data_IF_074113566217
#
_entry.id   IF_074113566217
#
_cell.length_a   1.000
_cell.length_b   1.000
_cell.length_c   1.000
_cell.angle_alpha   90.00
_cell.angle_beta   90.00
_cell.angle_gamma   90.00
#
_symmetry.space_group_name_H-M   'P 1'
#
loop_
_entity.id
_entity.type
_entity.pdbx_description
1 polymer ?
2 water ?
#
# COMPACT_ATOMS: atom_id res chain seq x y z
N UNK A 11 -11.20 4.75 41.26
CA UNK A 11 -10.90 5.53 42.51
C UNK A 11 -9.51 6.27 42.38
N UNK A 12 -9.47 7.08 41.35
CA UNK A 12 -8.34 7.88 40.99
C UNK A 12 -9.03 9.24 40.77
N UNK A 13 -8.68 10.26 41.53
CA UNK A 13 -9.39 11.53 41.37
C UNK A 13 -8.71 12.63 40.51
N UNK A 14 -9.08 12.69 39.23
CA UNK A 14 -8.72 13.79 38.35
C UNK A 14 -9.53 15.05 38.59
N UNK A 15 -8.99 16.24 38.20
CA UNK A 15 -9.82 17.46 38.27
C UNK A 15 -10.94 17.42 37.27
N UNK A 16 -11.96 18.27 37.42
CA UNK A 16 -13.18 18.16 36.63
C UNK A 16 -12.92 17.98 35.10
N UNK A 17 -12.04 18.78 34.55
CA UNK A 17 -11.90 18.83 33.09
C UNK A 17 -11.05 17.70 32.56
N UNK A 18 -10.41 16.96 33.49
CA UNK A 18 -9.81 15.71 33.12
C UNK A 18 -10.65 14.49 33.46
N UNK A 19 -11.72 14.69 34.19
CA UNK A 19 -12.69 13.62 34.37
C UNK A 19 -13.61 13.39 33.15
N UNK A 20 -13.54 14.20 32.10
CA UNK A 20 -14.32 13.77 30.94
C UNK A 20 -13.59 12.76 30.08
N UNK A 21 -14.31 12.20 29.16
CA UNK A 21 -13.71 11.30 28.19
C UNK A 21 -12.46 11.89 27.52
N UNK A 22 -11.36 11.11 27.51
CA UNK A 22 -10.06 11.50 26.93
C UNK A 22 -10.17 11.96 25.46
N UNK A 23 -11.23 11.51 24.80
CA UNK A 23 -11.49 11.93 23.39
C UNK A 23 -11.59 13.46 23.38
N UNK A 24 -12.04 14.03 24.50
CA UNK A 24 -12.18 15.47 24.56
C UNK A 24 -10.97 16.31 24.99
N UNK A 25 -9.89 15.63 25.37
CA UNK A 25 -8.76 16.30 26.01
C UNK A 25 -8.00 16.99 24.96
N UNK A 26 -7.73 18.25 25.22
CA UNK A 26 -6.82 18.97 24.39
C UNK A 26 -5.37 18.49 24.56
N UNK A 27 -4.43 19.09 23.88
CA UNK A 27 -3.01 18.77 24.07
C UNK A 27 -2.53 19.22 25.47
N UNK A 28 -2.85 20.43 25.90
CA UNK A 28 -2.60 20.82 27.31
C UNK A 28 -3.24 19.89 28.38
N UNK A 29 -4.49 19.45 28.13
CA UNK A 29 -5.09 18.45 29.02
C UNK A 29 -4.24 17.17 29.12
N UNK A 30 -3.80 16.68 27.96
CA UNK A 30 -2.82 15.58 27.94
C UNK A 30 -1.63 15.85 28.84
N UNK A 31 -1.06 17.03 28.78
CA UNK A 31 0.15 17.39 29.51
C UNK A 31 -0.18 17.52 30.99
N UNK A 32 -1.33 18.08 31.35
CA UNK A 32 -1.71 18.19 32.75
C UNK A 32 -1.94 16.80 33.29
N UNK A 33 -2.52 15.92 32.48
CA UNK A 33 -2.72 14.48 32.89
C UNK A 33 -1.40 13.79 33.21
N UNK A 34 -0.38 14.06 32.40
CA UNK A 34 0.89 13.35 32.62
C UNK A 34 1.49 13.80 33.95
N UNK A 35 1.45 15.12 34.19
CA UNK A 35 1.98 15.78 35.37
C UNK A 35 1.22 15.29 36.60
N UNK A 36 -0.10 15.15 36.46
CA UNK A 36 -0.92 14.59 37.54
C UNK A 36 -0.49 13.15 37.89
N UNK A 37 -0.29 12.32 36.86
CA UNK A 37 0.06 10.94 37.03
C UNK A 37 1.41 10.80 37.68
N UNK A 38 2.36 11.62 37.24
CA UNK A 38 3.73 11.57 37.72
C UNK A 38 3.73 11.76 39.26
N UNK A 39 2.98 12.77 39.71
CA UNK A 39 2.89 13.06 41.11
C UNK A 39 2.02 12.01 41.79
N UNK A 40 0.91 11.58 41.18
CA UNK A 40 0.03 10.62 41.90
C UNK A 40 0.72 9.30 42.12
N UNK A 41 1.64 8.93 41.25
CA UNK A 41 2.16 7.56 41.27
C UNK A 41 3.65 7.52 41.57
N UNK A 42 4.20 8.65 42.05
CA UNK A 42 5.62 8.80 42.25
C UNK A 42 6.44 8.24 41.12
N UNK A 43 6.16 8.64 39.89
CA UNK A 43 6.96 8.20 38.69
C UNK A 43 8.23 9.04 38.48
N UNK A 44 9.15 8.58 37.61
CA UNK A 44 10.28 9.40 37.20
C UNK A 44 9.74 10.64 36.51
N UNK A 45 10.57 11.70 36.42
CA UNK A 45 10.00 12.90 35.76
C UNK A 45 9.53 12.62 34.28
N UNK A 46 8.33 13.09 33.95
CA UNK A 46 7.83 12.99 32.62
C UNK A 46 7.92 14.41 31.98
N UNK A 47 8.86 14.55 31.07
CA UNK A 47 9.02 15.73 30.28
C UNK A 47 7.68 16.11 29.64
N UNK A 48 7.36 17.40 29.67
CA UNK A 48 6.11 17.92 29.09
C UNK A 48 6.00 17.69 27.56
N UNK A 49 7.09 17.31 26.90
CA UNK A 49 7.10 16.99 25.49
C UNK A 49 6.86 15.53 25.11
N UNK A 50 6.49 14.68 26.06
CA UNK A 50 6.46 13.23 25.80
C UNK A 50 5.29 12.77 24.91
N UNK A 51 4.14 13.41 25.05
CA UNK A 51 3.02 13.16 24.16
C UNK A 51 2.50 14.52 23.63
N UNK A 52 3.18 15.09 22.62
CA UNK A 52 2.66 16.35 22.04
C UNK A 52 1.51 16.15 21.05
N UNK A 53 0.32 15.91 21.63
CA UNK A 53 -0.87 15.58 20.88
C UNK A 53 -2.12 15.76 21.76
N UNK A 54 -3.31 15.74 21.16
CA UNK A 54 -4.56 15.69 21.93
C UNK A 54 -4.99 14.27 22.26
N UNK A 55 -6.12 14.16 22.96
CA UNK A 55 -6.56 12.96 23.59
C UNK A 55 -6.98 11.98 22.52
N UNK A 56 -7.65 12.49 21.48
CA UNK A 56 -7.95 11.66 20.29
C UNK A 56 -6.69 11.01 19.73
N UNK A 57 -5.59 11.75 19.65
CA UNK A 57 -4.37 11.13 19.17
C UNK A 57 -3.80 10.08 20.18
N UNK A 58 -3.89 10.42 21.46
CA UNK A 58 -3.32 9.54 22.47
C UNK A 58 -4.06 8.21 22.38
N UNK A 59 -5.35 8.24 22.04
CA UNK A 59 -6.11 6.99 21.98
C UNK A 59 -5.69 6.06 20.85
N UNK A 60 -4.92 6.58 19.91
CA UNK A 60 -4.56 5.77 18.73
C UNK A 60 -3.24 5.02 19.02
N UNK A 61 -2.48 5.54 19.98
CA UNK A 61 -1.15 4.97 20.33
C UNK A 61 -1.30 3.54 20.87
N UNK A 62 -0.35 2.64 20.58
CA UNK A 62 -0.37 1.30 21.13
C UNK A 62 0.32 1.37 22.51
N UNK A 63 0.12 0.34 23.34
CA UNK A 63 0.92 0.19 24.54
C UNK A 63 2.46 0.26 24.21
N UNK A 64 2.87 -0.35 23.10
CA UNK A 64 4.28 -0.33 22.75
C UNK A 64 4.74 1.11 22.52
N UNK A 65 3.90 1.94 21.88
CA UNK A 65 4.18 3.37 21.67
C UNK A 65 4.32 4.09 23.00
N UNK A 66 3.43 3.80 23.95
CA UNK A 66 3.65 4.33 25.31
C UNK A 66 5.03 3.94 25.89
N UNK A 67 5.43 2.65 25.81
CA UNK A 67 6.68 2.27 26.42
C UNK A 67 7.79 2.97 25.71
N UNK A 68 7.63 3.24 24.41
CA UNK A 68 8.72 3.79 23.58
C UNK A 68 8.86 5.26 23.92
N UNK A 69 7.76 5.99 24.08
CA UNK A 69 7.84 7.41 24.47
C UNK A 69 8.27 7.64 25.93
N UNK A 70 7.90 6.71 26.83
CA UNK A 70 8.25 6.79 28.24
C UNK A 70 8.67 5.40 28.74
N UNK A 71 9.96 5.07 28.58
CA UNK A 71 10.48 3.79 29.12
C UNK A 71 10.29 3.68 30.63
N UNK A 72 10.33 4.77 31.40
CA UNK A 72 10.19 4.59 32.85
C UNK A 72 8.74 4.36 33.28
N UNK A 73 7.80 5.00 32.55
CA UNK A 73 6.41 5.05 32.97
C UNK A 73 5.30 4.70 31.96
N UNK A 74 5.62 4.38 30.70
CA UNK A 74 4.64 4.30 29.67
C UNK A 74 3.61 3.20 29.89
N UNK A 75 4.04 2.03 30.37
CA UNK A 75 3.10 0.93 30.58
C UNK A 75 2.09 1.30 31.61
N UNK A 76 2.59 2.03 32.57
CA UNK A 76 1.83 2.52 33.64
C UNK A 76 0.83 3.59 33.12
N UNK A 77 1.26 4.51 32.29
CA UNK A 77 0.34 5.52 31.74
C UNK A 77 -0.76 4.91 30.90
N UNK A 78 -0.37 3.97 30.05
CA UNK A 78 -1.37 3.22 29.20
C UNK A 78 -2.48 2.56 30.00
N UNK A 79 -2.11 1.91 31.10
CA UNK A 79 -3.07 1.19 31.93
C UNK A 79 -3.89 2.12 32.75
N UNK A 80 -3.32 3.24 33.16
CA UNK A 80 -4.07 4.33 33.80
C UNK A 80 -5.14 4.81 32.81
N UNK A 81 -4.74 5.07 31.57
CA UNK A 81 -5.70 5.37 30.51
C UNK A 81 -6.81 4.30 30.32
N UNK A 82 -6.47 3.02 30.25
CA UNK A 82 -7.57 2.00 30.12
C UNK A 82 -8.49 2.08 31.29
N UNK A 83 -7.96 2.38 32.48
CA UNK A 83 -8.80 2.46 33.68
C UNK A 83 -9.80 3.62 33.56
N UNK A 84 -9.28 4.77 33.10
CA UNK A 84 -10.09 5.93 32.84
C UNK A 84 -11.15 5.60 31.79
N UNK A 85 -10.82 4.89 30.73
CA UNK A 85 -11.86 4.52 29.75
C UNK A 85 -12.89 3.51 30.24
N UNK A 86 -12.59 2.69 31.25
CA UNK A 86 -13.50 1.56 31.59
C UNK A 86 -14.87 2.01 32.19
N UNK A 87 -14.93 3.24 32.72
CA UNK A 87 -16.20 4.04 32.78
C UNK A 87 -16.03 5.41 32.07
N UNK A 98 -13.86 8.51 12.37
CA UNK A 98 -12.82 9.21 11.57
C UNK A 98 -13.36 9.41 10.16
N UNK A 99 -13.57 10.68 9.76
CA UNK A 99 -14.02 11.03 8.40
C UNK A 99 -13.01 12.01 7.85
N UNK A 100 -12.46 11.70 6.69
CA UNK A 100 -11.39 12.45 6.08
C UNK A 100 -11.91 13.47 5.05
N UNK A 101 -11.11 14.52 4.75
CA UNK A 101 -11.36 15.43 3.66
C UNK A 101 -11.67 14.67 2.36
N UNK A 102 -12.58 15.26 1.61
CA UNK A 102 -13.25 14.62 0.53
C UNK A 102 -12.34 13.85 -0.38
N UNK A 103 -11.24 14.45 -0.80
CA UNK A 103 -10.35 13.77 -1.74
C UNK A 103 -9.65 12.50 -1.18
N UNK A 104 -9.65 12.37 0.15
CA UNK A 104 -9.06 11.22 0.88
C UNK A 104 -9.96 10.03 1.25
N UNK A 105 -11.23 10.08 0.86
CA UNK A 105 -12.12 8.92 1.06
C UNK A 105 -11.80 7.66 0.23
N UNK A 106 -10.68 7.62 -0.48
CA UNK A 106 -10.36 6.44 -1.27
C UNK A 106 -9.50 5.57 -0.38
N UNK A 107 -9.52 4.26 -0.62
CA UNK A 107 -8.49 3.38 -0.11
C UNK A 107 -7.12 4.07 -0.29
N UNK A 108 -6.27 4.01 0.72
CA UNK A 108 -4.99 4.73 0.66
C UNK A 108 -4.09 4.25 -0.47
N UNK A 109 -4.22 3.00 -0.90
CA UNK A 109 -3.53 2.50 -2.11
C UNK A 109 -3.69 3.46 -3.28
N UNK A 110 -4.80 4.19 -3.35
CA UNK A 110 -4.99 5.16 -4.42
C UNK A 110 -4.62 6.59 -4.15
N UNK A 111 -4.11 6.93 -2.98
CA UNK A 111 -3.81 8.34 -2.77
C UNK A 111 -2.62 8.73 -3.62
N UNK A 112 -2.72 9.84 -4.32
CA UNK A 112 -1.57 10.47 -4.91
C UNK A 112 -0.63 11.07 -3.85
N UNK A 113 0.55 11.43 -4.30
CA UNK A 113 1.48 12.20 -3.52
C UNK A 113 0.85 13.47 -2.92
N UNK A 114 0.07 14.20 -3.72
CA UNK A 114 -0.58 15.39 -3.21
C UNK A 114 -1.54 14.98 -2.05
N UNK A 115 -2.33 13.89 -2.22
CA UNK A 115 -3.21 13.37 -1.19
C UNK A 115 -2.47 13.13 0.13
N UNK A 116 -1.34 12.42 0.04
CA UNK A 116 -0.55 12.08 1.23
C UNK A 116 -0.25 13.37 2.00
N UNK A 117 0.19 14.39 1.29
CA UNK A 117 0.50 15.68 1.85
C UNK A 117 -0.72 16.35 2.47
N UNK A 118 -1.87 16.29 1.80
CA UNK A 118 -3.13 16.74 2.41
C UNK A 118 -3.53 15.86 3.57
N UNK A 119 -3.17 14.59 3.57
CA UNK A 119 -3.46 13.74 4.69
C UNK A 119 -2.69 14.20 5.93
N UNK A 120 -1.45 14.63 5.69
CA UNK A 120 -0.58 15.08 6.80
C UNK A 120 -1.13 16.36 7.42
N UNK A 121 -1.49 17.29 6.54
CA UNK A 121 -2.03 18.58 6.95
C UNK A 121 -3.36 18.40 7.75
N UNK A 122 -4.26 17.57 7.28
CA UNK A 122 -5.46 17.25 8.03
C UNK A 122 -5.09 16.65 9.39
N UNK A 123 -4.23 15.63 9.37
CA UNK A 123 -3.85 14.95 10.60
C UNK A 123 -3.25 15.92 11.65
N UNK A 124 -2.43 16.87 11.22
CA UNK A 124 -1.76 17.73 12.15
C UNK A 124 -2.74 18.66 12.85
N UNK A 125 -3.74 19.14 12.10
CA UNK A 125 -4.91 19.87 12.61
C UNK A 125 -5.83 19.03 13.51
N UNK A 126 -6.14 17.81 13.06
CA UNK A 126 -7.10 16.98 13.77
C UNK A 126 -6.57 16.62 15.16
N UNK A 127 -5.27 16.50 15.24
CA UNK A 127 -4.68 15.80 16.38
C UNK A 127 -3.74 16.74 17.21
N UNK A 128 -3.69 18.05 16.84
CA UNK A 128 -2.76 19.02 17.47
C UNK A 128 -1.30 18.54 17.51
N UNK A 129 -0.80 17.97 16.42
CA UNK A 129 0.59 17.47 16.42
C UNK A 129 1.52 18.69 16.31
N UNK A 130 2.80 18.53 16.58
CA UNK A 130 3.84 19.43 16.10
C UNK A 130 3.79 19.52 14.58
N UNK A 131 4.32 20.65 14.02
CA UNK A 131 4.25 20.96 12.59
C UNK A 131 4.87 19.88 11.72
N UNK A 132 4.11 19.36 10.79
CA UNK A 132 4.63 18.33 9.95
C UNK A 132 5.09 19.04 8.68
N UNK A 133 6.38 18.98 8.40
CA UNK A 133 6.90 19.71 7.26
C UNK A 133 6.32 19.00 6.02
N UNK A 134 6.02 19.75 4.94
CA UNK A 134 5.30 19.15 3.78
C UNK A 134 6.17 18.18 2.94
N UNK A 135 7.49 18.22 3.11
CA UNK A 135 8.34 17.22 2.50
C UNK A 135 8.62 15.99 3.38
N UNK A 136 7.84 15.76 4.44
CA UNK A 136 8.09 14.64 5.34
C UNK A 136 7.84 13.30 4.62
N UNK A 137 6.81 13.18 3.78
CA UNK A 137 6.57 11.90 3.09
C UNK A 137 6.39 12.13 1.63
N UNK A 138 7.46 12.33 0.88
CA UNK A 138 7.25 12.72 -0.55
C UNK A 138 7.16 11.51 -1.42
N UNK A 139 5.94 11.00 -1.48
CA UNK A 139 5.67 9.68 -2.15
C UNK A 139 4.14 9.49 -2.18
N UNK A 140 3.65 8.51 -2.94
CA UNK A 140 2.20 8.32 -3.04
C UNK A 140 1.71 7.33 -1.96
N UNK A 141 0.43 7.05 -1.93
CA UNK A 141 -0.13 6.17 -0.86
C UNK A 141 0.40 4.75 -0.89
N UNK A 142 0.62 4.21 -2.10
CA UNK A 142 1.19 2.87 -2.27
C UNK A 142 2.53 2.77 -1.56
N UNK A 143 3.36 3.80 -1.72
CA UNK A 143 4.69 3.87 -1.10
C UNK A 143 4.54 3.99 0.43
N UNK A 144 3.65 4.86 0.86
CA UNK A 144 3.38 5.03 2.24
C UNK A 144 3.04 3.71 2.90
N UNK A 145 2.37 2.82 2.17
CA UNK A 145 1.90 1.58 2.76
C UNK A 145 3.03 0.58 2.89
N UNK A 146 4.09 0.78 2.11
CA UNK A 146 5.31 -0.04 2.21
C UNK A 146 6.11 0.25 3.48
N UNK A 147 5.96 1.46 4.05
CA UNK A 147 6.88 1.86 5.15
C UNK A 147 6.52 1.12 6.40
N UNK A 148 7.52 0.85 7.26
CA UNK A 148 7.26 0.27 8.57
C UNK A 148 7.01 1.37 9.60
N UNK A 149 6.52 0.97 10.79
CA UNK A 149 6.22 1.94 11.85
C UNK A 149 7.50 2.68 12.23
N UNK A 150 8.58 1.91 12.26
CA UNK A 150 9.94 2.45 12.49
C UNK A 150 10.32 3.58 11.50
N UNK A 151 10.03 3.40 10.20
CA UNK A 151 10.20 4.41 9.21
C UNK A 151 9.31 5.62 9.47
N UNK A 152 8.05 5.43 9.88
CA UNK A 152 7.21 6.62 10.27
C UNK A 152 7.87 7.39 11.44
N UNK A 153 8.44 6.68 12.43
CA UNK A 153 9.08 7.31 13.62
C UNK A 153 10.29 8.12 13.21
N UNK A 154 11.04 7.57 12.22
CA UNK A 154 12.29 8.12 11.74
C UNK A 154 11.97 9.41 10.96
N UNK A 155 10.96 9.38 10.09
CA UNK A 155 10.58 10.53 9.33
C UNK A 155 9.90 11.56 10.19
N UNK A 156 9.19 11.11 11.22
CA UNK A 156 8.52 12.00 12.15
C UNK A 156 8.72 11.59 13.62
N UNK A 157 9.81 12.09 14.23
CA UNK A 157 10.00 11.78 15.63
C UNK A 157 8.86 12.28 16.48
N UNK A 158 8.20 13.41 16.19
CA UNK A 158 7.12 13.82 17.09
C UNK A 158 5.82 13.04 16.93
N UNK A 159 5.50 12.56 15.71
CA UNK A 159 4.16 12.12 15.42
C UNK A 159 4.06 10.83 14.58
N UNK A 160 5.18 10.20 14.27
CA UNK A 160 5.22 9.14 13.31
C UNK A 160 4.40 7.96 13.78
N UNK A 161 4.46 7.64 15.05
CA UNK A 161 3.66 6.53 15.63
C UNK A 161 2.17 6.76 15.54
N UNK A 162 1.70 8.01 15.80
CA UNK A 162 0.29 8.37 15.67
C UNK A 162 -0.21 8.28 14.24
N UNK A 163 0.57 8.82 13.34
CA UNK A 163 0.34 8.78 11.91
C UNK A 163 0.21 7.32 11.43
N UNK A 164 1.22 6.49 11.67
CA UNK A 164 1.14 5.06 11.31
C UNK A 164 -0.16 4.41 11.85
N UNK A 165 -0.49 4.70 13.09
CA UNK A 165 -1.70 4.12 13.73
C UNK A 165 -2.96 4.71 13.11
N UNK A 166 -2.93 5.99 12.81
CA UNK A 166 -3.99 6.64 12.04
C UNK A 166 -4.23 5.85 10.72
N UNK A 167 -3.18 5.66 9.93
CA UNK A 167 -3.29 4.85 8.73
C UNK A 167 -3.84 3.45 8.96
N UNK A 168 -3.39 2.72 9.98
CA UNK A 168 -3.94 1.38 10.22
C UNK A 168 -5.44 1.46 10.47
N UNK A 169 -5.85 2.50 11.17
CA UNK A 169 -7.26 2.69 11.45
C UNK A 169 -8.11 2.95 10.18
N UNK A 170 -7.63 3.88 9.35
CA UNK A 170 -8.20 4.09 8.02
C UNK A 170 -8.30 2.78 7.20
N UNK A 171 -7.40 1.83 7.37
CA UNK A 171 -7.40 0.58 6.62
C UNK A 171 -8.45 -0.36 7.21
N UNK A 172 -8.64 -0.36 8.54
CA UNK A 172 -9.71 -1.19 9.17
C UNK A 172 -11.07 -0.72 8.70
N UNK A 173 -11.26 0.60 8.56
CA UNK A 173 -12.56 1.21 8.17
C UNK A 173 -12.98 0.82 6.75
N UNK A 174 -12.01 0.54 5.88
CA UNK A 174 -12.24 -0.06 4.55
C UNK A 174 -12.77 -1.50 4.66
N UNK A 183 1.05 -4.37 -6.77
CA UNK A 183 2.46 -4.12 -7.25
C UNK A 183 3.10 -5.34 -7.94
N UNK A 184 3.17 -5.25 -9.26
CA UNK A 184 3.83 -6.21 -10.10
C UNK A 184 4.88 -5.40 -10.88
N UNK A 185 6.01 -6.04 -11.13
CA UNK A 185 7.11 -5.39 -11.75
C UNK A 185 6.88 -5.29 -13.25
N UNK A 186 7.51 -4.30 -13.87
CA UNK A 186 7.72 -4.36 -15.31
C UNK A 186 8.29 -5.75 -15.72
N UNK A 187 7.95 -6.25 -16.91
CA UNK A 187 8.38 -7.59 -17.40
C UNK A 187 9.90 -7.78 -17.47
N UNK A 188 10.65 -6.71 -17.77
CA UNK A 188 12.12 -6.81 -17.82
C UNK A 188 12.65 -6.95 -16.39
N UNK A 189 11.80 -6.97 -15.34
CA UNK A 189 12.40 -7.03 -13.99
C UNK A 189 11.83 -8.14 -13.15
N UNK A 190 11.19 -9.11 -13.79
CA UNK A 190 10.56 -10.22 -13.10
C UNK A 190 11.52 -11.40 -13.13
N UNK A 191 12.63 -11.32 -12.43
CA UNK A 191 13.51 -12.42 -12.21
C UNK A 191 14.08 -12.06 -10.85
N UNK A 192 14.61 -13.03 -10.11
CA UNK A 192 14.98 -12.78 -8.73
C UNK A 192 16.04 -11.69 -8.70
N UNK A 193 15.96 -10.81 -7.69
CA UNK A 193 16.97 -9.71 -7.52
C UNK A 193 18.41 -10.21 -7.51
N UNK A 194 18.64 -11.42 -7.00
CA UNK A 194 19.96 -12.00 -6.99
C UNK A 194 20.63 -12.00 -8.38
N UNK A 195 19.83 -12.09 -9.45
CA UNK A 195 20.38 -12.09 -10.80
C UNK A 195 20.38 -10.76 -11.48
N UNK A 196 19.94 -9.72 -10.83
CA UNK A 196 19.94 -8.45 -11.47
C UNK A 196 21.35 -7.97 -11.75
N UNK A 197 21.51 -7.37 -12.91
CA UNK A 197 22.75 -6.69 -13.25
C UNK A 197 22.68 -5.21 -12.72
N UNK A 198 23.79 -4.47 -12.91
CA UNK A 198 23.83 -3.04 -12.55
C UNK A 198 22.75 -2.28 -13.30
N UNK A 199 22.65 -2.61 -14.57
CA UNK A 199 21.71 -2.02 -15.44
C UNK A 199 20.21 -2.24 -14.97
N UNK A 200 19.87 -3.46 -14.57
CA UNK A 200 18.59 -3.78 -13.99
C UNK A 200 18.30 -3.01 -12.71
N UNK A 201 19.31 -2.89 -11.86
CA UNK A 201 19.17 -2.12 -10.67
C UNK A 201 18.77 -0.70 -11.04
N UNK A 202 19.44 -0.16 -12.07
CA UNK A 202 19.16 1.15 -12.56
C UNK A 202 17.75 1.25 -13.10
N UNK A 203 17.28 0.28 -13.88
CA UNK A 203 15.87 0.29 -14.39
C UNK A 203 14.85 0.16 -13.23
N UNK A 204 15.17 -0.63 -12.24
CA UNK A 204 14.35 -0.71 -11.05
C UNK A 204 14.17 0.69 -10.42
N UNK A 205 15.26 1.39 -10.18
CA UNK A 205 15.20 2.73 -9.55
C UNK A 205 14.30 3.69 -10.35
N UNK A 206 14.45 3.73 -11.65
CA UNK A 206 13.53 4.61 -12.32
C UNK A 206 12.12 4.10 -12.55
N UNK A 207 11.95 2.77 -12.67
CA UNK A 207 10.57 2.27 -12.52
C UNK A 207 9.92 2.70 -11.16
N UNK A 208 10.64 2.47 -10.04
CA UNK A 208 10.12 2.80 -8.68
C UNK A 208 9.89 4.29 -8.45
N UNK A 209 10.74 5.17 -9.01
CA UNK A 209 10.49 6.59 -8.94
C UNK A 209 9.14 6.90 -9.56
N UNK A 210 8.88 6.43 -10.79
CA UNK A 210 7.57 6.73 -11.37
C UNK A 210 6.36 6.08 -10.60
N UNK A 211 6.48 4.82 -10.22
CA UNK A 211 5.40 4.08 -9.63
C UNK A 211 4.99 4.62 -8.26
N UNK A 212 5.99 5.15 -7.53
CA UNK A 212 5.78 5.55 -6.16
C UNK A 212 5.82 7.07 -5.96
N UNK A 213 5.93 7.79 -7.08
CA UNK A 213 5.99 9.28 -7.10
C UNK A 213 7.07 9.85 -6.19
N UNK A 214 8.28 9.32 -6.26
CA UNK A 214 9.37 9.68 -5.35
C UNK A 214 10.15 10.87 -5.90
N UNK A 215 10.99 11.55 -5.12
CA UNK A 215 11.84 12.60 -5.67
C UNK A 215 12.75 11.96 -6.69
N UNK A 216 13.32 12.77 -7.59
CA UNK A 216 14.25 12.19 -8.58
C UNK A 216 15.33 11.30 -7.99
N UNK A 217 15.58 10.18 -8.61
CA UNK A 217 16.56 9.22 -8.10
C UNK A 217 17.67 9.24 -9.10
N UNK A 218 18.70 9.96 -8.76
CA UNK A 218 19.83 10.15 -9.63
C UNK A 218 20.43 8.78 -10.05
N UNK A 219 20.84 8.68 -11.31
CA UNK A 219 21.33 7.36 -11.85
C UNK A 219 22.53 6.76 -11.07
N UNK A 220 23.27 7.55 -10.32
CA UNK A 220 24.36 7.04 -9.53
C UNK A 220 24.01 6.65 -8.05
N UNK A 221 22.74 6.40 -7.73
CA UNK A 221 22.43 6.17 -6.33
C UNK A 221 22.96 4.82 -5.85
N UNK A 222 22.89 3.82 -6.72
CA UNK A 222 23.29 2.48 -6.40
C UNK A 222 24.07 1.92 -7.60
N UNK A 223 25.33 2.28 -7.72
CA UNK A 223 26.16 1.73 -8.82
C UNK A 223 26.74 0.32 -8.55
N UNK A 224 25.89 -0.70 -8.76
CA UNK A 224 26.17 -2.10 -8.32
C UNK A 224 25.08 -3.05 -8.85
N UNK A 225 25.32 -4.38 -8.77
CA UNK A 225 24.32 -5.35 -9.22
C UNK A 225 23.40 -5.77 -8.09
N UNK A 226 22.47 -6.68 -8.35
CA UNK A 226 21.51 -7.15 -7.34
C UNK A 226 22.17 -7.85 -6.19
N UNK A 227 23.18 -8.68 -6.44
CA UNK A 227 23.89 -9.36 -5.34
C UNK A 227 24.46 -8.36 -4.31
N UNK A 228 25.09 -7.29 -4.77
CA UNK A 228 25.60 -6.24 -3.89
C UNK A 228 24.45 -5.48 -3.29
N UNK A 229 23.46 -5.14 -4.08
CA UNK A 229 22.33 -4.42 -3.51
C UNK A 229 21.71 -5.22 -2.36
N UNK A 230 21.71 -6.56 -2.51
CA UNK A 230 21.15 -7.39 -1.45
C UNK A 230 21.97 -7.40 -0.15
N UNK A 231 23.21 -6.91 -0.21
CA UNK A 231 24.11 -6.87 0.96
C UNK A 231 23.90 -5.63 1.79
N UNK A 232 23.40 -4.55 1.20
CA UNK A 232 23.17 -3.25 1.89
C UNK A 232 22.15 -3.39 2.99
N UNK A 233 22.39 -2.71 4.12
CA UNK A 233 21.38 -2.64 5.20
C UNK A 233 20.39 -1.53 4.82
N UNK A 234 19.26 -1.43 5.55
CA UNK A 234 18.30 -0.38 5.36
C UNK A 234 18.95 1.02 5.66
N UNK A 235 19.79 1.08 6.68
CA UNK A 235 20.57 2.28 6.95
C UNK A 235 21.44 2.67 5.69
N UNK A 236 22.00 1.69 4.95
CA UNK A 236 22.67 2.12 3.74
C UNK A 236 21.68 2.71 2.74
N UNK A 237 20.49 2.14 2.67
CA UNK A 237 19.52 2.69 1.73
C UNK A 237 19.15 4.09 2.06
N UNK A 238 18.87 4.36 3.35
CA UNK A 238 18.64 5.74 3.84
C UNK A 238 19.75 6.74 3.55
N UNK A 239 21.01 6.36 3.67
CA UNK A 239 22.13 7.27 3.40
C UNK A 239 22.29 7.57 1.97
N UNK A 240 22.14 6.56 1.11
CA UNK A 240 22.26 6.74 -0.31
C UNK A 240 21.12 7.60 -0.81
N UNK A 241 20.00 7.52 -0.12
CA UNK A 241 18.72 8.09 -0.58
C UNK A 241 17.84 8.56 0.60
N UNK A 242 18.12 9.77 1.12
CA UNK A 242 17.34 10.33 2.22
C UNK A 242 15.88 10.44 1.85
N UNK A 243 15.52 10.75 0.61
CA UNK A 243 14.11 10.93 0.28
C UNK A 243 13.32 9.61 0.19
N UNK A 244 14.00 8.58 -0.32
CA UNK A 244 13.25 7.38 -0.67
C UNK A 244 13.86 6.04 -0.25
N UNK A 245 14.98 6.06 0.49
CA UNK A 245 15.73 4.82 0.75
C UNK A 245 14.87 3.79 1.48
N UNK A 246 14.08 4.21 2.45
CA UNK A 246 13.25 3.28 3.20
C UNK A 246 12.22 2.65 2.33
N UNK A 247 11.53 3.46 1.50
CA UNK A 247 10.58 2.90 0.52
C UNK A 247 11.29 1.89 -0.34
N UNK A 248 12.44 2.27 -0.93
CA UNK A 248 13.15 1.35 -1.82
C UNK A 248 13.58 0.01 -1.17
N UNK A 249 14.17 0.06 0.04
CA UNK A 249 14.43 -1.12 0.79
C UNK A 249 13.18 -2.01 1.11
N UNK A 250 12.08 -1.42 1.52
CA UNK A 250 10.90 -2.24 1.75
C UNK A 250 10.34 -2.76 0.41
N UNK A 251 10.52 -1.99 -0.65
CA UNK A 251 10.06 -2.50 -1.95
C UNK A 251 10.87 -3.79 -2.25
N UNK A 252 12.19 -3.68 -2.13
CA UNK A 252 13.04 -4.83 -2.33
C UNK A 252 12.57 -6.00 -1.43
N UNK A 253 12.23 -5.76 -0.16
CA UNK A 253 11.83 -6.86 0.70
C UNK A 253 10.52 -7.44 0.28
N UNK A 254 9.62 -6.61 -0.21
CA UNK A 254 8.35 -7.11 -0.74
C UNK A 254 8.65 -8.05 -1.90
N UNK A 255 9.40 -7.57 -2.87
CA UNK A 255 9.70 -8.32 -4.05
C UNK A 255 10.30 -9.67 -3.72
N UNK A 256 11.11 -9.74 -2.67
CA UNK A 256 11.74 -10.98 -2.32
C UNK A 256 10.77 -11.97 -1.64
N UNK A 257 9.75 -11.48 -0.95
CA UNK A 257 8.80 -12.35 -0.28
C UNK A 257 7.82 -12.85 -1.34
N UNK A 258 7.20 -11.91 -2.05
CA UNK A 258 6.36 -12.17 -3.24
C UNK A 258 7.19 -12.62 -4.46
N UNK A 271 -5.01 -26.94 -18.26
CA UNK A 271 -6.44 -27.35 -18.00
C UNK A 271 -7.47 -26.27 -18.32
N UNK A 272 -8.09 -26.36 -19.50
CA UNK A 272 -9.03 -25.36 -20.02
C UNK A 272 -10.32 -25.10 -19.18
N UNK A 273 -10.90 -26.16 -18.59
CA UNK A 273 -12.00 -26.04 -17.65
C UNK A 273 -11.71 -24.98 -16.54
N UNK A 274 -10.55 -25.08 -15.86
CA UNK A 274 -10.14 -24.10 -14.80
C UNK A 274 -9.73 -22.72 -15.41
N UNK A 275 -9.10 -22.77 -16.59
CA UNK A 275 -8.74 -21.56 -17.33
C UNK A 275 -9.99 -20.67 -17.54
N UNK A 276 -11.10 -21.33 -17.87
CA UNK A 276 -12.38 -20.65 -18.10
C UNK A 276 -12.97 -20.13 -16.80
N UNK A 277 -12.93 -20.97 -15.75
CA UNK A 277 -13.48 -20.62 -14.43
C UNK A 277 -12.68 -19.44 -13.88
N UNK A 278 -11.36 -19.52 -14.02
CA UNK A 278 -10.46 -18.54 -13.46
C UNK A 278 -10.72 -17.17 -14.09
N UNK A 279 -11.19 -17.17 -15.35
CA UNK A 279 -11.58 -15.93 -15.98
C UNK A 279 -13.05 -15.53 -15.82
N UNK A 280 -13.82 -16.24 -14.99
CA UNK A 280 -15.22 -15.79 -14.70
C UNK A 280 -16.37 -16.35 -15.56
N UNK A 281 -16.11 -17.44 -16.28
CA UNK A 281 -17.06 -17.96 -17.32
C UNK A 281 -17.46 -19.40 -17.05
N UNK A 282 -18.75 -19.73 -17.24
CA UNK A 282 -19.17 -21.17 -17.26
C UNK A 282 -18.52 -21.96 -18.40
N UNK A 283 -18.12 -23.19 -18.08
CA UNK A 283 -17.62 -24.10 -19.08
C UNK A 283 -18.80 -24.48 -19.99
N UNK A 284 -18.59 -24.34 -21.30
CA UNK A 284 -19.44 -24.98 -22.30
C UNK A 284 -18.54 -25.54 -23.36
N UNK A 285 -19.08 -26.53 -24.07
CA UNK A 285 -18.37 -27.18 -25.20
C UNK A 285 -18.00 -26.14 -26.29
N UNK A 286 -18.94 -25.22 -26.66
CA UNK A 286 -18.52 -24.21 -27.61
C UNK A 286 -17.32 -23.38 -27.11
N UNK A 287 -17.26 -23.05 -25.81
CA UNK A 287 -16.09 -22.35 -25.23
C UNK A 287 -14.78 -23.16 -25.22
N UNK A 288 -14.88 -24.41 -24.76
CA UNK A 288 -13.69 -25.29 -24.72
C UNK A 288 -13.05 -25.42 -26.09
N UNK A 289 -13.86 -25.71 -27.11
CA UNK A 289 -13.37 -25.92 -28.46
C UNK A 289 -12.64 -24.72 -29.08
N UNK A 290 -13.32 -23.56 -29.04
CA UNK A 290 -12.79 -22.27 -29.47
C UNK A 290 -11.51 -21.93 -28.72
N UNK A 291 -11.55 -22.11 -27.41
CA UNK A 291 -10.33 -21.92 -26.59
C UNK A 291 -9.22 -22.88 -27.09
N UNK A 292 -9.59 -24.14 -27.32
CA UNK A 292 -8.70 -25.15 -27.91
C UNK A 292 -8.12 -24.70 -29.27
N UNK A 293 -8.95 -24.29 -30.22
CA UNK A 293 -8.45 -23.81 -31.51
C UNK A 293 -7.44 -22.61 -31.38
N UNK A 294 -7.70 -21.72 -30.41
CA UNK A 294 -6.86 -20.53 -30.17
C UNK A 294 -5.52 -20.89 -29.59
N UNK A 295 -5.47 -22.03 -28.88
CA UNK A 295 -4.20 -22.51 -28.35
C UNK A 295 -3.38 -23.34 -29.37
N UNK A 296 -3.88 -23.57 -30.58
CA UNK A 296 -3.03 -24.09 -31.67
C UNK A 296 -1.91 -23.11 -32.06
N UNK A 297 -0.69 -23.67 -32.33
CA UNK A 297 0.46 -22.88 -32.74
C UNK A 297 0.14 -21.93 -33.90
N UNK A 298 -0.72 -22.37 -34.85
CA UNK A 298 -1.17 -21.52 -35.98
C UNK A 298 -2.30 -20.54 -35.65
N UNK A 299 -3.09 -20.83 -34.63
CA UNK A 299 -4.30 -20.00 -34.46
C UNK A 299 -4.36 -19.02 -33.29
N UNK A 300 -3.19 -18.63 -32.78
CA UNK A 300 -3.10 -17.65 -31.69
C UNK A 300 -3.82 -16.36 -32.10
N UNK A 301 -3.54 -15.87 -33.30
CA UNK A 301 -4.28 -14.77 -33.93
C UNK A 301 -5.18 -15.40 -34.97
N UNK A 302 -6.48 -15.18 -34.83
CA UNK A 302 -7.44 -15.85 -35.68
C UNK A 302 -8.72 -15.01 -35.70
N UNK A 303 -9.37 -14.94 -36.85
CA UNK A 303 -10.62 -14.20 -36.97
C UNK A 303 -11.77 -15.17 -36.68
N UNK A 304 -12.98 -14.65 -36.52
CA UNK A 304 -14.13 -15.48 -36.18
C UNK A 304 -14.39 -16.57 -37.29
N UNK A 305 -14.42 -16.13 -38.55
CA UNK A 305 -14.70 -17.07 -39.67
C UNK A 305 -13.67 -18.18 -39.83
N UNK A 306 -12.39 -17.84 -39.73
CA UNK A 306 -11.35 -18.85 -39.75
C UNK A 306 -11.45 -19.81 -38.59
N UNK A 307 -11.80 -19.29 -37.41
CA UNK A 307 -11.97 -20.13 -36.28
C UNK A 307 -13.10 -21.10 -36.60
N UNK A 308 -14.20 -20.56 -37.12
CA UNK A 308 -15.33 -21.39 -37.47
C UNK A 308 -14.88 -22.54 -38.43
N UNK A 309 -14.33 -22.15 -39.60
CA UNK A 309 -13.82 -23.07 -40.64
C UNK A 309 -12.88 -24.13 -40.03
N UNK A 310 -11.94 -23.68 -39.19
CA UNK A 310 -11.09 -24.57 -38.38
C UNK A 310 -11.87 -25.54 -37.44
N UNK A 311 -12.95 -25.07 -36.82
CA UNK A 311 -13.80 -25.96 -36.00
C UNK A 311 -14.41 -27.12 -36.85
N UNK A 312 -15.14 -26.78 -37.91
CA UNK A 312 -15.65 -27.73 -38.94
C UNK A 312 -14.64 -28.83 -39.41
N UNK A 313 -13.47 -28.40 -39.90
CA UNK A 313 -12.41 -29.30 -40.35
C UNK A 313 -12.10 -30.38 -39.30
N UNK A 314 -12.21 -29.99 -38.03
CA UNK A 314 -12.07 -30.91 -36.87
C UNK A 314 -13.37 -31.74 -36.61
N UNK A 315 -14.40 -31.55 -37.44
CA UNK A 315 -15.68 -32.22 -37.28
C UNK A 315 -16.54 -31.72 -36.13
N UNK A 316 -16.32 -30.48 -35.69
CA UNK A 316 -17.17 -29.83 -34.66
C UNK A 316 -18.42 -29.21 -35.24
N UNK A 317 -19.52 -29.33 -34.48
CA UNK A 317 -20.81 -28.77 -34.87
C UNK A 317 -21.19 -27.49 -34.06
N UNK A 318 -20.53 -26.36 -34.42
CA UNK A 318 -20.78 -24.98 -33.82
C UNK A 318 -21.11 -23.85 -34.83
N UNK A 319 -22.18 -23.10 -34.54
CA UNK A 319 -22.70 -22.08 -35.46
C UNK A 319 -21.89 -20.80 -35.48
N UNK A 320 -21.95 -20.06 -36.60
CA UNK A 320 -21.06 -18.88 -36.84
C UNK A 320 -21.24 -17.78 -35.86
N UNK A 321 -22.49 -17.32 -35.69
CA UNK A 321 -22.81 -16.29 -34.65
C UNK A 321 -22.33 -16.71 -33.22
N UNK A 322 -22.30 -18.01 -32.93
CA UNK A 322 -21.78 -18.52 -31.65
C UNK A 322 -20.28 -18.29 -31.48
N UNK A 323 -19.51 -18.58 -32.53
CA UNK A 323 -18.11 -18.24 -32.58
C UNK A 323 -17.88 -16.73 -32.29
N UNK A 324 -18.62 -15.83 -32.95
CA UNK A 324 -18.57 -14.38 -32.63
C UNK A 324 -18.85 -14.03 -31.17
N UNK A 325 -19.84 -14.67 -30.56
CA UNK A 325 -20.29 -14.28 -29.22
C UNK A 325 -19.25 -14.73 -28.20
N UNK A 326 -18.82 -15.98 -28.34
CA UNK A 326 -17.78 -16.55 -27.46
C UNK A 326 -16.52 -15.70 -27.44
N UNK A 327 -16.06 -15.29 -28.62
CA UNK A 327 -14.79 -14.61 -28.75
C UNK A 327 -14.96 -13.22 -28.21
N UNK A 328 -16.16 -12.66 -28.28
CA UNK A 328 -16.36 -11.36 -27.66
C UNK A 328 -16.51 -11.49 -26.17
N UNK A 329 -17.18 -12.52 -25.67
CA UNK A 329 -17.23 -12.72 -24.23
C UNK A 329 -15.80 -13.01 -23.69
N UNK A 330 -15.05 -13.87 -24.42
CA UNK A 330 -13.59 -14.07 -24.17
C UNK A 330 -12.81 -12.74 -24.12
N UNK A 331 -13.18 -11.80 -25.00
CA UNK A 331 -12.50 -10.51 -25.04
C UNK A 331 -12.74 -9.76 -23.75
N UNK A 332 -13.99 -9.75 -23.34
CA UNK A 332 -14.43 -8.98 -22.20
C UNK A 332 -13.84 -9.57 -20.92
N UNK A 333 -13.60 -10.86 -20.94
CA UNK A 333 -13.04 -11.60 -19.78
C UNK A 333 -11.51 -11.76 -19.84
N UNK A 334 -10.83 -11.04 -20.74
CA UNK A 334 -9.38 -11.00 -20.78
C UNK A 334 -8.69 -12.24 -21.34
N UNK A 335 -9.45 -13.15 -21.95
CA UNK A 335 -8.83 -14.40 -22.48
C UNK A 335 -8.25 -14.16 -23.86
N UNK A 336 -8.85 -13.23 -24.58
CA UNK A 336 -8.32 -12.83 -25.87
C UNK A 336 -8.45 -11.30 -25.88
N UNK A 337 -7.85 -10.69 -26.89
CA UNK A 337 -7.98 -9.26 -27.21
C UNK A 337 -8.60 -9.17 -28.58
N UNK A 338 -9.64 -8.33 -28.74
CA UNK A 338 -10.20 -8.16 -30.04
C UNK A 338 -9.43 -7.08 -30.80
N UNK A 339 -8.87 -7.42 -31.93
CA UNK A 339 -8.34 -6.35 -32.81
C UNK A 339 -9.24 -6.09 -34.01
N UNK A 340 -9.86 -4.94 -34.01
CA UNK A 340 -10.89 -4.61 -34.97
C UNK A 340 -10.53 -4.59 -36.47
N UNK A 341 -11.40 -5.22 -37.28
CA UNK A 341 -11.38 -4.98 -38.72
C UNK A 341 -12.80 -4.92 -39.27
N UNK A 342 -13.04 -3.88 -40.06
CA UNK A 342 -14.34 -3.61 -40.64
C UNK A 342 -15.06 -4.91 -41.17
N UNK A 343 -16.36 -5.04 -40.85
CA UNK A 343 -17.27 -6.06 -41.43
C UNK A 343 -17.17 -7.51 -40.91
N UNK A 344 -16.96 -7.73 -39.60
CA UNK A 344 -16.78 -9.12 -39.05
C UNK A 344 -15.44 -9.85 -39.33
N UNK A 345 -14.35 -9.06 -39.36
CA UNK A 345 -13.05 -9.55 -39.75
C UNK A 345 -12.00 -9.22 -38.71
N UNK A 346 -12.49 -8.82 -37.53
CA UNK A 346 -11.59 -8.60 -36.40
C UNK A 346 -10.73 -9.82 -36.20
N UNK A 347 -9.46 -9.60 -35.89
CA UNK A 347 -8.70 -10.74 -35.44
C UNK A 347 -8.54 -10.81 -33.91
N UNK A 348 -8.89 -11.99 -33.39
CA UNK A 348 -8.79 -12.26 -31.99
C UNK A 348 -7.46 -12.96 -31.68
N UNK A 349 -6.83 -12.42 -30.63
CA UNK A 349 -5.52 -12.84 -30.21
C UNK A 349 -5.60 -13.32 -28.77
N UNK A 350 -5.16 -14.56 -28.55
CA UNK A 350 -5.12 -15.15 -27.20
C UNK A 350 -4.13 -14.37 -26.37
N UNK A 351 -4.50 -13.96 -25.15
CA UNK A 351 -3.57 -13.05 -24.42
C UNK A 351 -2.41 -13.82 -23.79
#
# INVERSE_FOLDING_TARGET
>A
MGHHHHHHGTSIRLPAHLRLQPIYWSRDDVAQWLKWAENEFSLRPIDSNTFEMNGKALLLLTKEDFRYRSPHSGDELYELLQHILKQRPGGGGSTSSIRLPAHLRLQPIYWSRDDVAQWLKWAENEFSLRPIDSNTFEMNGKALLLLTKEDFRYRSPHSGDVLYELLQHILKQRDGSGGSGSIRLPAHLRLQPIYWSRDDVAQWLKWAENEFSLRPIDSNTFEMNGKALLLLTKEDFRYRSPHSGDVLYELLQHILKQRDSGGGSGGGLEDNNTALKKAGLKVTLPRLKILEVLQEPDNHHVSAEDLYKRLIDMGEEIGLATVYRVLNQFDDAGIVTRHNFEGGKSVFELTGT
#
